data_IF_115882812139
#
_entry.id   IF_115882812139
#
_cell.length_a   1.000
_cell.length_b   1.000
_cell.length_c   1.000
_cell.angle_alpha   90.00
_cell.angle_beta   90.00
_cell.angle_gamma   90.00
#
_symmetry.space_group_name_H-M   'P 1'
#
loop_
_entity.id
_entity.type
_entity.pdbx_description
1 polymer ?
#
# COMPACT_ATOMS: atom_id res chain seq x y z
N UNK A 1 -6.61 -19.87 18.44
CA UNK A 1 -6.47 -18.70 17.19
C UNK A 1 -4.98 -18.18 17.04
N UNK A 2 -3.97 -18.94 16.22
CA UNK A 2 -3.16 -17.59 15.89
C UNK A 2 -3.17 -16.35 15.99
N UNK A 3 -2.98 -15.43 16.64
CA UNK A 3 -2.95 -13.94 16.24
C UNK A 3 -2.47 -13.70 14.90
N UNK A 4 -3.33 -12.88 14.32
CA UNK A 4 -3.24 -12.58 12.73
C UNK A 4 -2.18 -11.20 13.17
N UNK A 5 -0.76 -11.89 12.46
CA UNK A 5 0.26 -10.87 12.38
C UNK A 5 -0.23 -9.33 11.39
N UNK A 6 -0.77 -8.26 11.71
CA UNK A 6 -1.32 -7.45 10.72
C UNK A 6 0.21 -6.53 10.20
N UNK A 7 1.12 -6.35 10.70
CA UNK A 7 1.98 -5.80 10.23
C UNK A 7 3.04 -6.88 8.91
N UNK A 8 3.07 -7.54 9.40
CA UNK A 8 3.31 -8.35 8.13
C UNK A 8 2.86 -8.24 6.62
N UNK A 9 1.39 -8.15 6.95
CA UNK A 9 0.71 -8.20 5.47
C UNK A 9 1.13 -6.96 4.72
N UNK A 10 2.14 -5.65 5.43
CA UNK A 10 1.89 -4.63 5.01
C UNK A 10 3.95 -4.37 4.43
N UNK A 11 4.60 -5.39 5.17
CA UNK A 11 6.37 -6.26 5.13
C UNK A 11 6.15 -5.27 3.21
N UNK A 12 7.44 -5.24 2.78
CA UNK A 12 7.58 -4.75 1.53
C UNK A 12 6.72 -3.82 0.89
N UNK A 13 5.81 -3.70 1.28
CA UNK A 13 4.79 -2.81 0.42
C UNK A 13 5.12 -1.90 -0.43
N UNK A 14 5.50 -1.41 -1.78
CA UNK A 14 5.50 0.19 -2.29
C UNK A 14 5.25 0.17 -3.83
N UNK A 15 5.80 0.94 -4.41
CA UNK A 15 5.31 1.34 -5.74
C UNK A 15 5.40 0.21 -6.58
N UNK A 16 6.55 -0.01 -6.28
CA UNK A 16 7.21 -1.09 -7.46
C UNK A 16 6.46 -2.86 -7.22
N UNK A 17 6.36 -2.86 -5.67
CA UNK A 17 5.22 -4.28 -5.41
C UNK A 17 4.15 -3.94 -6.04
N UNK A 18 3.61 -2.91 -6.20
CA UNK A 18 2.64 -2.60 -7.67
C UNK A 18 2.40 -2.59 -9.01
N UNK A 19 3.82 -2.18 -9.58
CA UNK A 19 4.30 -2.63 -10.68
C UNK A 19 4.29 -3.45 -11.13
N UNK A 20 4.97 -4.55 -10.10
CA UNK A 20 5.06 -5.78 -10.63
C UNK A 20 4.02 -6.60 -10.47
N UNK A 21 2.97 -6.16 -9.59
CA UNK A 21 1.90 -7.06 -10.00
C UNK A 21 0.67 -7.00 -11.32
N UNK A 22 1.08 -5.47 -11.70
CA UNK A 22 0.63 -5.28 -12.99
C UNK A 22 0.70 -5.75 -14.15
N UNK A 23 2.48 -5.75 -14.34
CA UNK A 23 3.35 -6.33 -15.20
C UNK A 23 4.22 -7.28 -14.99
N UNK A 24 4.27 -8.06 -14.05
CA UNK A 24 5.09 -8.96 -14.31
C UNK A 24 6.59 -8.38 -13.90
N UNK A 25 7.28 -9.11 -13.17
CA UNK A 25 9.01 -8.90 -13.41
C UNK A 25 9.76 -7.96 -14.38
N UNK A 26 9.01 -8.32 -15.78
CA UNK A 26 9.73 -7.87 -16.86
C UNK A 26 8.92 -6.61 -17.07
N UNK A 27 8.43 -5.90 -16.40
CA UNK A 27 7.90 -4.63 -16.67
C UNK A 27 6.55 -4.83 -17.60
N UNK A 28 6.71 -3.35 -18.57
CA UNK A 28 5.77 -3.08 -19.25
C UNK A 28 5.66 -3.76 -20.75
N UNK A 29 6.66 -4.01 -21.14
CA UNK A 29 6.97 -4.42 -22.20
C UNK A 29 6.97 -6.46 -22.32
N UNK A 30 5.95 -6.75 -20.77
CA UNK A 30 5.50 -7.96 -21.02
C UNK A 30 4.02 -8.16 -21.06
N UNK A 31 3.49 -8.55 -22.38
CA UNK A 31 1.91 -8.02 -23.14
C UNK A 31 1.42 -9.92 -22.52
N UNK A 32 2.09 -10.50 -22.05
CA UNK A 32 1.12 -12.00 -21.33
C UNK A 32 0.70 -11.47 -20.25
N UNK A 33 1.03 -10.71 -19.66
CA UNK A 33 0.34 -10.29 -17.80
C UNK A 33 -0.17 -9.03 -17.38
N UNK A 34 -0.97 -8.50 -18.34
CA UNK A 34 -1.29 -7.07 -17.89
C UNK A 34 -2.42 -6.88 -17.96
N UNK A 35 -2.93 -7.09 -16.57
CA UNK A 35 -4.17 -6.95 -15.88
C UNK A 35 -4.44 -5.46 -14.82
N UNK A 36 -4.48 -4.63 -15.34
CA UNK A 36 -4.54 -3.10 -14.53
C UNK A 36 -5.34 -3.18 -13.71
N UNK A 37 -6.04 -3.46 -13.19
CA UNK A 37 -6.81 -4.32 -11.94
C UNK A 37 -6.53 -4.81 -11.03
N UNK A 38 -4.89 -5.47 -10.61
CA UNK A 38 -4.55 -6.45 -9.76
C UNK A 38 -3.74 -5.49 -8.95
N UNK A 39 -3.14 -4.25 -8.66
CA UNK A 39 -2.47 -3.28 -7.76
C UNK A 39 -3.89 -2.91 -7.47
N UNK A 40 -5.09 -2.31 -7.65
CA UNK A 40 -6.17 -1.70 -7.20
C UNK A 40 -6.60 -3.44 -6.33
N UNK A 41 -7.13 -4.20 -6.79
CA UNK A 41 -7.63 -5.19 -5.82
C UNK A 41 -6.76 -5.84 -4.79
N UNK A 42 -5.47 -5.79 -4.74
CA UNK A 42 -4.39 -5.84 -3.80
C UNK A 42 -4.47 -4.53 -2.72
N UNK A 43 -4.43 -3.53 -3.08
CA UNK A 43 -4.97 -2.44 -2.64
C UNK A 43 -5.84 -2.43 -1.46
N UNK A 44 -7.09 -2.68 -1.80
CA UNK A 44 -8.45 -3.01 -1.62
C UNK A 44 -8.30 -4.29 -0.75
N UNK A 45 -8.20 -5.36 -0.65
CA UNK A 45 -7.23 -6.54 0.55
C UNK A 45 -6.59 -5.95 1.73
N UNK A 46 -5.75 -5.51 1.69
CA UNK A 46 -5.60 -4.75 2.07
C UNK A 46 -5.99 -3.71 3.56
N UNK A 47 -6.58 -2.85 2.35
CA UNK A 47 -8.09 -2.04 3.19
C UNK A 47 -9.19 -2.67 3.92
N UNK A 48 -9.20 -4.18 3.48
CA UNK A 48 -10.11 -4.98 4.46
C UNK A 48 -9.42 -5.22 5.49
N UNK A 49 -7.93 -5.71 5.93
CA UNK A 49 -7.33 -5.69 6.88
C UNK A 49 -7.20 -4.61 7.91
N UNK A 50 -6.77 -3.47 7.25
CA UNK A 50 -6.54 -2.51 8.23
C UNK A 50 -8.26 -2.30 8.73
N UNK A 51 -8.96 -2.02 7.91
CA UNK A 51 -10.71 -1.83 8.73
C UNK A 51 -10.97 -3.04 9.86
N UNK A 52 -10.44 -4.38 9.89
CA UNK A 52 -10.69 -5.02 11.09
C UNK A 52 -9.95 -4.70 11.98
N UNK A 53 -8.59 -4.59 11.62
CA UNK A 53 -7.83 -4.13 12.87
C UNK A 53 -8.11 -2.46 13.60
N UNK A 54 -9.02 -2.01 12.54
CA UNK A 54 -9.19 -0.71 13.33
C UNK A 54 -10.58 -1.05 14.32
N UNK A 55 -11.31 -1.63 13.73
CA UNK A 55 -12.53 -2.15 14.59
C UNK A 55 -11.98 -3.19 15.87
N UNK A 56 -11.01 -3.48 16.24
CA UNK A 56 -10.44 -4.21 17.29
C UNK A 56 -9.56 -3.14 18.07
N UNK A 57 -9.37 -2.29 17.81
CA UNK A 57 -8.49 -1.22 18.37
C UNK A 57 -9.88 -0.28 19.17
N UNK A 58 -10.98 -0.17 18.81
CA UNK A 58 -12.07 0.67 18.87
C UNK A 58 -13.02 -0.16 20.58
N UNK A 59 -12.65 -1.39 19.80
CA UNK A 59 -13.33 -2.47 20.69
C UNK A 59 -12.39 -2.14 21.77
N UNK A 60 -11.23 -2.82 22.38
CA UNK A 60 -10.25 -1.96 23.34
C UNK A 60 -9.91 -3.29 23.20
N UNK A 61 -9.85 -4.62 22.36
CA UNK A 61 -9.07 -5.96 22.08
C UNK A 61 -7.86 -5.95 21.61
N UNK A 62 -7.47 -4.84 21.60
CA UNK A 62 -6.16 -4.39 20.96
C UNK A 62 -5.71 -2.80 20.98
N UNK A 63 -4.70 -2.70 21.09
CA UNK A 63 -3.76 -1.68 21.76
C UNK A 63 -2.50 -1.03 20.39
N UNK A 64 -2.47 -1.34 20.13
CA UNK A 64 -1.12 -1.33 18.94
C UNK A 64 -1.37 -0.36 17.75
N UNK A 65 -2.84 0.91 18.33
CA UNK A 65 -2.64 2.28 17.14
C UNK A 65 -1.20 2.45 16.42
N UNK A 66 -0.18 2.53 17.21
CA UNK A 66 1.03 3.39 16.33
C UNK A 66 1.59 2.12 14.91
N UNK A 67 1.19 1.40 14.98
CA UNK A 67 1.95 0.39 14.23
C UNK A 67 0.50 0.55 13.08
N UNK A 68 -0.31 0.26 13.57
CA UNK A 68 -2.09 0.49 12.76
C UNK A 68 -1.48 2.27 11.79
N UNK A 69 -1.22 2.81 12.41
CA UNK A 69 -0.55 4.15 11.38
C UNK A 69 0.49 3.99 10.79
N UNK A 70 1.66 3.66 10.74
CA UNK A 70 2.17 3.11 9.93
C UNK A 70 2.18 2.27 8.79
N UNK A 71 1.34 1.23 8.92
CA UNK A 71 0.64 0.59 7.73
C UNK A 71 -0.11 1.22 6.79
N UNK A 72 -0.96 2.01 7.57
CA UNK A 72 -2.06 3.03 6.89
C UNK A 72 -1.55 3.64 6.02
N UNK A 73 -0.36 4.16 6.51
CA UNK A 73 0.49 5.36 5.95
C UNK A 73 1.63 4.38 4.74
N UNK A 74 2.05 3.30 5.04
CA UNK A 74 2.74 2.52 3.63
C UNK A 74 1.54 2.39 2.84
N UNK A 75 0.45 1.99 2.82
CA UNK A 75 -0.33 1.26 1.89
C UNK A 75 -0.91 3.08 1.12
N UNK A 76 -1.33 4.26 1.49
CA UNK A 76 -1.05 5.55 1.20
C UNK A 76 -0.48 6.21 0.18
N UNK A 77 1.07 5.76 0.52
CA UNK A 77 2.10 6.10 0.03
C UNK A 77 2.20 5.34 -1.22
N UNK A 78 2.76 3.99 -1.00
CA UNK A 78 2.40 3.09 -1.81
C UNK A 78 1.23 3.41 -3.16
N UNK A 79 0.29 3.69 -3.03
CA UNK A 79 -0.83 4.06 -4.09
C UNK A 79 -0.78 5.46 -4.22
N UNK A 80 -0.37 6.32 -3.99
CA UNK A 80 -0.33 7.38 -4.14
C UNK A 80 1.09 7.57 -5.32
N UNK A 81 2.44 6.72 -5.07
CA UNK A 81 3.41 6.78 -5.63
C UNK A 81 3.13 5.97 -7.22
N UNK A 82 2.15 4.95 -7.05
CA UNK A 82 2.28 4.17 -8.04
C UNK A 82 0.61 4.74 -9.64
N UNK A 83 0.21 5.94 -8.71
CA UNK A 83 -0.80 6.51 -9.25
C UNK A 83 0.01 7.60 -9.71
N UNK A 84 0.73 8.59 -9.04
CA UNK A 84 1.73 9.16 -9.93
C UNK A 84 2.41 8.71 -11.08
N UNK A 85 3.09 7.84 -10.99
CA UNK A 85 3.66 6.85 -12.05
C UNK A 85 2.83 6.72 -13.29
N UNK A 86 1.80 6.45 -12.73
CA UNK A 86 0.85 5.75 -14.20
C UNK A 86 -0.09 6.11 -14.92
N UNK A 87 -1.22 6.88 -13.66
CA UNK A 87 -2.60 7.48 -14.10
C UNK A 87 -2.42 8.32 -14.76
N UNK A 88 -1.72 8.78 -15.66
CA UNK A 88 -1.44 10.04 -16.33
C UNK A 88 -0.53 11.59 -15.27
N UNK A 89 0.00 11.42 -13.81
CA UNK A 89 0.03 12.38 -13.28
C UNK A 89 1.09 12.64 -13.66
N UNK A 90 1.59 14.13 -13.22
CA UNK A 90 2.73 14.94 -14.01
C UNK A 90 3.88 14.18 -14.08
N UNK A 91 4.98 14.05 -14.65
CA UNK A 91 6.28 12.87 -14.50
C UNK A 91 7.15 13.60 -13.84
N UNK A 92 7.10 12.66 -12.05
CA UNK A 92 7.96 13.36 -11.38
C UNK A 92 9.06 12.29 -11.24
N UNK A 93 10.55 12.70 -10.52
CA UNK A 93 11.30 12.32 -11.26
C UNK A 93 11.77 11.02 -9.95
N UNK A 94 11.96 9.35 -10.58
CA UNK A 94 12.03 8.65 -9.71
C UNK A 94 13.28 8.19 -8.93
N UNK A 95 13.23 7.65 -8.12
CA UNK A 95 12.45 7.90 -6.58
C UNK A 95 12.62 9.43 -6.31
N UNK A 96 10.94 9.70 -6.67
CA UNK A 96 10.09 10.82 -5.27
C UNK A 96 10.07 10.43 -4.15
N UNK A 97 10.32 11.55 -3.28
CA UNK A 97 9.84 11.33 -1.70
C UNK A 97 8.58 12.25 -2.10
N UNK A 98 7.10 11.91 -1.60
CA UNK A 98 5.69 12.66 -1.35
C UNK A 98 6.22 13.71 -0.22
N UNK A 99 5.97 14.55 -0.44
CA UNK A 99 6.00 16.01 0.80
C UNK A 99 5.37 15.01 2.11
N UNK A 100 6.48 14.63 3.10
CA UNK A 100 5.95 14.20 4.28
C UNK A 100 5.59 15.83 4.69
N UNK A 101 4.05 15.58 5.12
CA UNK A 101 3.04 16.52 5.92
C UNK A 101 3.97 16.20 7.07
N UNK A 102 4.98 16.98 7.84
CA UNK A 102 5.39 16.80 9.54
C UNK A 102 4.30 16.72 9.77
N UNK A 103 3.49 16.08 10.28
CA UNK A 103 2.37 16.24 11.22
C UNK A 103 3.32 17.08 12.24
N UNK A 104 2.64 18.71 12.75
CA UNK A 104 3.34 18.99 13.81
C UNK A 104 3.60 18.32 15.08
N UNK A 105 4.03 17.99 15.85
CA UNK A 105 4.01 17.54 17.21
C UNK A 105 3.50 18.46 18.07
#
# INVERSE_FOLDING_TARGET
>A
MSAIDYAARFEGLDSDTLFELEYGPDGPSNPDNSDPDIPQEYVEQLLVVLATWRQEILAGSRDDEGDYRRCLDAVREAWLQYSFRWKGGPSLPYPFDLPRTEAAR
#
